data_IF_288088256097
#
_entry.id   IF_288088256097
#
_cell.length_a   1.000
_cell.length_b   1.000
_cell.length_c   1.000
_cell.angle_alpha   90.00
_cell.angle_beta   90.00
_cell.angle_gamma   90.00
#
_symmetry.space_group_name_H-M   'P 1'
#
loop_
_entity.id
_entity.type
_entity.pdbx_description
1 polymer ?
#
# COMPACT_ATOMS: atom_id res chain seq x y z
N UNK A 1 14.74 -0.46 1.67
CA UNK A 1 13.31 -0.11 2.07
C UNK A 1 11.99 0.00 0.61
N UNK A 2 12.43 0.45 0.13
CA UNK A 2 12.04 -0.09 -1.59
C UNK A 2 11.77 -1.63 -1.66
N UNK A 3 12.51 -2.65 -1.65
CA UNK A 3 12.84 -3.90 -1.69
C UNK A 3 12.00 -4.93 -0.59
N UNK A 4 10.99 -4.29 0.75
CA UNK A 4 10.57 -4.63 1.23
C UNK A 4 9.05 -4.57 0.98
N UNK A 5 8.80 -3.47 0.28
CA UNK A 5 7.56 -3.17 0.07
C UNK A 5 7.28 -3.21 -1.21
N UNK A 6 8.14 -3.99 -1.93
CA UNK A 6 7.55 -4.75 -3.00
C UNK A 6 7.84 -7.00 -2.70
N UNK A 7 8.36 -7.07 -1.37
CA UNK A 7 8.03 -7.91 -1.10
C UNK A 7 6.58 -8.57 -0.41
N UNK A 8 6.14 -7.26 0.38
CA UNK A 8 4.70 -6.95 1.01
C UNK A 8 3.83 -6.81 -0.27
N UNK A 9 4.03 -6.31 -1.11
CA UNK A 9 3.02 -6.35 -2.85
C UNK A 9 3.10 -6.92 -3.82
N UNK A 10 3.81 -8.56 -3.00
CA UNK A 10 3.48 -9.96 -3.71
C UNK A 10 2.60 -10.94 -2.87
N UNK A 11 1.46 -10.31 -2.28
CA UNK A 11 0.62 -11.47 -1.95
C UNK A 11 -0.54 -11.58 -2.81
N UNK A 12 -0.80 -13.13 -3.31
CA UNK A 12 -1.57 -13.68 -4.51
C UNK A 12 -1.24 -13.39 -6.25
N UNK A 13 -0.21 -12.43 -6.36
CA UNK A 13 0.27 -11.91 -7.84
C UNK A 13 0.67 -13.73 -8.41
N UNK A 14 0.08 -14.57 -8.51
CA UNK A 14 0.86 -15.39 -9.46
C UNK A 14 0.71 -15.00 -11.06
N UNK A 15 1.87 -14.72 -11.44
CA UNK A 15 2.11 -14.20 -12.91
C UNK A 15 2.12 -12.83 -13.46
N UNK A 16 2.40 -11.95 -12.63
CA UNK A 16 2.58 -10.76 -13.59
C UNK A 16 4.46 -11.04 -13.43
N UNK A 17 4.81 -10.66 -14.96
CA UNK A 17 6.08 -10.42 -15.86
C UNK A 17 6.28 -8.69 -15.72
N UNK A 18 5.98 -8.11 -14.94
CA UNK A 18 5.96 -6.92 -15.28
C UNK A 18 6.90 -6.22 -14.12
N UNK A 19 8.05 -5.45 -14.74
CA UNK A 19 8.71 -4.93 -13.34
C UNK A 19 8.08 -3.99 -12.51
N UNK A 20 8.45 -4.33 -11.45
CA UNK A 20 8.40 -3.42 -9.93
C UNK A 20 8.44 -2.26 -10.06
N UNK A 21 7.58 -0.92 -10.45
CA UNK A 21 8.21 0.49 -10.08
C UNK A 21 8.25 1.35 -9.03
N UNK A 22 9.43 2.07 -8.47
CA UNK A 22 9.27 2.55 -7.54
C UNK A 22 8.51 4.25 -7.59
N UNK A 23 7.05 4.16 -6.99
CA UNK A 23 6.66 5.53 -7.31
C UNK A 23 6.89 6.60 -6.67
N UNK A 24 7.80 6.33 -5.02
CA UNK A 24 7.69 7.46 -4.08
C UNK A 24 8.91 6.91 -3.39
N UNK A 25 9.79 7.14 -2.79
CA UNK A 25 10.90 6.80 -1.98
C UNK A 25 11.68 7.77 -1.09
N UNK A 26 10.65 8.10 0.02
CA UNK A 26 10.65 8.89 1.19
C UNK A 26 10.91 8.39 2.69
N UNK A 27 11.80 9.53 3.64
CA UNK A 27 12.26 8.55 5.00
C UNK A 27 10.43 8.25 5.37
N UNK A 28 9.07 9.22 5.12
CA UNK A 28 8.27 9.09 5.85
C UNK A 28 7.23 8.29 4.79
N UNK A 29 7.63 7.78 3.60
CA UNK A 29 6.40 7.02 3.23
C UNK A 29 7.37 6.62 1.48
N UNK A 30 7.17 5.38 1.51
CA UNK A 30 7.32 4.15 0.28
C UNK A 30 6.26 4.07 -0.31
N UNK A 31 6.10 4.43 -1.70
CA UNK A 31 5.37 3.97 -2.41
C UNK A 31 6.01 3.16 -3.53
N UNK A 32 5.37 1.97 -3.49
CA UNK A 32 5.37 1.24 -4.87
C UNK A 32 4.45 0.23 -5.93
N UNK A 33 4.55 0.36 -7.24
CA UNK A 33 3.74 -0.45 -8.18
C UNK A 33 4.18 -1.88 -8.51
N UNK A 34 3.55 -2.62 -8.34
CA UNK A 34 3.46 -4.30 -8.84
C UNK A 34 2.21 -4.14 -9.57
N UNK A 35 2.07 -4.23 -10.97
CA UNK A 35 1.06 -4.65 -11.82
C UNK A 35 -0.24 -3.83 -11.55
N UNK A 36 -1.10 -4.59 -11.16
CA UNK A 36 -2.34 -3.76 -10.84
C UNK A 36 -2.49 -3.13 -9.05
N UNK A 37 -1.37 -3.64 -8.68
CA UNK A 37 -1.70 -3.13 -7.58
C UNK A 37 -0.34 -2.17 -6.57
N UNK A 38 -1.00 -1.19 -5.87
CA UNK A 38 -0.10 0.01 -5.21
C UNK A 38 0.46 -0.81 -3.79
N UNK A 39 1.44 -0.72 -3.50
CA UNK A 39 2.09 -0.96 -2.14
C UNK A 39 2.15 0.70 -1.44
N UNK A 40 1.75 0.93 -0.30
CA UNK A 40 2.57 2.06 0.16
C UNK A 40 2.79 1.92 1.26
N UNK A 41 3.74 1.81 1.67
CA UNK A 41 4.70 2.11 3.32
C UNK A 41 4.39 3.16 4.02
N UNK A 42 4.11 3.48 4.99
CA UNK A 42 4.03 4.26 5.71
C UNK A 42 4.78 4.46 6.98
N UNK A 43 5.06 5.76 7.08
CA UNK A 43 6.68 6.37 8.33
C UNK A 43 6.56 5.13 9.55
N UNK A 44 7.94 4.61 9.98
CA UNK A 44 8.22 3.64 10.80
C UNK A 44 7.53 4.27 12.11
N UNK A 45 7.43 3.55 12.80
CA UNK A 45 6.27 3.61 14.40
C UNK A 45 5.16 4.14 13.87
N UNK A 46 4.25 4.13 12.88
CA UNK A 46 2.77 5.04 12.57
C UNK A 46 1.61 3.90 13.49
N UNK A 47 0.83 4.43 14.01
CA UNK A 47 0.02 3.85 14.85
C UNK A 47 -1.12 3.01 14.11
N UNK A 48 -0.85 1.88 14.05
CA UNK A 48 -2.21 1.06 13.41
C UNK A 48 -3.66 1.49 13.52
N UNK A 49 -3.77 1.80 14.75
CA UNK A 49 -5.25 2.44 15.10
C UNK A 49 -5.62 3.74 14.02
N UNK A 50 -4.73 4.65 14.45
CA UNK A 50 -4.77 6.14 13.68
C UNK A 50 -4.71 5.72 11.83
N UNK A 51 -4.42 4.69 11.59
CA UNK A 51 -3.61 4.21 10.53
C UNK A 51 -5.12 3.71 9.93
N UNK A 52 -5.97 2.92 10.44
CA UNK A 52 -7.06 2.01 10.01
C UNK A 52 -8.12 3.48 9.97
N UNK A 53 -8.05 4.18 11.43
CA UNK A 53 -9.47 5.82 11.10
C UNK A 53 -8.84 6.67 9.74
N UNK A 54 -7.71 6.51 9.49
CA UNK A 54 -7.52 7.19 8.17
C UNK A 54 -7.91 6.34 6.72
N UNK A 55 -7.84 4.93 6.77
CA UNK A 55 -8.27 4.18 5.74
C UNK A 55 -9.95 4.33 5.44
N UNK A 56 -10.66 4.67 6.72
CA UNK A 56 -12.11 3.82 6.82
C UNK A 56 -12.63 5.09 5.95
N UNK A 57 -12.67 6.38 5.38
CA UNK A 57 -13.45 6.97 4.43
C UNK A 57 -12.84 6.96 2.98
N UNK A 58 -11.73 5.92 3.01
CA UNK A 58 -11.43 5.68 1.83
C UNK A 58 -11.88 4.32 1.33
N UNK A 59 -12.39 3.79 2.42
CA UNK A 59 -13.35 2.28 2.05
C UNK A 59 -15.04 2.91 1.46
N UNK A 60 -15.56 3.92 2.31
CA UNK A 60 -16.71 4.07 2.21
C UNK A 60 -17.29 5.09 1.43
N UNK A 61 -16.36 5.60 0.50
CA UNK A 61 -16.59 7.20 -0.42
C UNK A 61 -15.58 6.30 -1.57
N UNK A 62 -16.12 5.16 -2.24
CA UNK A 62 -15.46 4.96 -3.59
C UNK A 62 -15.69 5.62 -4.75
N UNK A 63 -16.17 6.35 -4.60
CA UNK A 63 -16.84 7.57 -5.86
C UNK A 63 -15.53 8.81 -5.34
N UNK A 64 -14.78 8.93 -4.59
CA UNK A 64 -14.22 9.83 -4.24
C UNK A 64 -12.80 9.68 -3.92
N UNK A 65 -12.45 8.47 -3.20
CA UNK A 65 -11.28 7.90 -2.83
C UNK A 65 -11.46 6.35 -3.08
N UNK A 66 -10.49 6.21 -3.49
CA UNK A 66 -10.07 4.62 -4.39
C UNK A 66 -9.96 3.60 -2.81
N UNK A 67 -10.89 2.59 -2.92
CA UNK A 67 -11.01 1.90 -1.90
C UNK A 67 -9.52 1.16 -1.46
N UNK A 68 -9.03 0.80 -0.54
CA UNK A 68 -8.07 -0.03 -0.54
C UNK A 68 -8.21 -1.43 -0.82
N UNK A 69 -7.61 -2.47 -0.97
CA UNK A 69 -7.78 -3.99 -1.38
C UNK A 69 -7.81 -4.63 -0.34
N UNK A 70 -7.51 -4.33 1.33
CA UNK A 70 -7.52 -4.97 2.30
C UNK A 70 -7.86 -3.51 3.24
N UNK A 71 -8.81 -3.17 4.67
CA UNK A 71 -8.60 -1.83 4.72
C UNK A 71 -7.94 -2.32 6.78
N UNK A 72 -7.44 -3.31 6.57
CA UNK A 72 -6.27 -3.35 7.47
C UNK A 72 -4.70 -3.61 6.52
N UNK A 73 -4.06 -2.92 7.57
CA UNK A 73 -2.37 -2.47 7.28
C UNK A 73 -1.84 -3.96 7.57
N UNK A 74 -1.17 -4.48 6.61
CA UNK A 74 0.00 -5.18 6.74
C UNK A 74 1.36 -5.07 7.53
N UNK A 75 1.26 -5.69 9.08
CA UNK A 75 3.17 -4.70 9.13
C UNK A 75 4.33 -6.29 8.19
N UNK A 76 4.96 -5.16 7.67
CA UNK A 76 6.63 -5.05 7.52
C UNK A 76 7.61 -4.66 7.66
N UNK A 77 8.55 -5.44 8.69
CA UNK A 77 9.49 -4.45 9.46
C UNK A 77 8.79 -3.66 10.85
N UNK A 78 9.71 -2.49 10.15
CA UNK A 78 9.47 -1.47 11.72
C UNK A 78 8.61 -0.46 10.65
N UNK A 79 7.56 -1.16 9.37
CA UNK A 79 6.69 -0.04 8.88
C UNK A 79 5.27 -1.18 8.38
N UNK A 80 4.11 -0.38 8.39
CA UNK A 80 2.82 -0.68 8.23
C UNK A 80 2.71 -0.76 6.83
N UNK A 81 2.05 -1.55 5.81
CA UNK A 81 1.80 -1.43 4.55
C UNK A 81 0.76 -1.46 4.25
N UNK A 82 0.00 -0.51 3.40
CA UNK A 82 -1.54 -0.47 3.22
C UNK A 82 -1.38 -0.75 0.94
N UNK A 83 -2.59 -1.83 0.98
CA UNK A 83 -2.84 -1.98 -0.64
C UNK A 83 -3.86 -1.51 -1.04
N UNK A 84 -3.74 -1.13 -2.77
CA UNK A 84 -4.58 -0.30 -3.63
C UNK A 84 -4.33 -0.74 -4.50
N UNK A 85 -5.85 -0.68 -5.51
CA UNK A 85 -5.48 -0.51 -6.80
C UNK A 85 -5.00 0.35 -7.78
N UNK A 86 -4.28 0.14 -8.41
CA UNK A 86 -3.91 1.10 -9.20
C UNK A 86 -4.51 1.39 -10.44
N UNK A 87 -5.16 2.92 -9.96
CA UNK A 87 -6.72 3.35 -11.42
C UNK A 87 -6.89 4.79 -10.46
N UNK A 88 -8.51 5.05 -10.96
CA UNK A 88 -8.94 6.45 -10.42
C UNK A 88 -10.23 5.51 -9.46
N UNK A 89 -10.61 6.50 -8.61
CA UNK A 89 -11.68 6.56 -8.06
C UNK A 89 -12.81 6.34 -9.40
#
# INVERSE_FOLDING_TARGET
MAAQVVRAARPGALGCDRPTTVLADRPDTTVVRYCGTVAKAHAPGADPAALVHRLAPAARLPDILLPPLDPAPVASDDRLVTFWPHGTP
#
